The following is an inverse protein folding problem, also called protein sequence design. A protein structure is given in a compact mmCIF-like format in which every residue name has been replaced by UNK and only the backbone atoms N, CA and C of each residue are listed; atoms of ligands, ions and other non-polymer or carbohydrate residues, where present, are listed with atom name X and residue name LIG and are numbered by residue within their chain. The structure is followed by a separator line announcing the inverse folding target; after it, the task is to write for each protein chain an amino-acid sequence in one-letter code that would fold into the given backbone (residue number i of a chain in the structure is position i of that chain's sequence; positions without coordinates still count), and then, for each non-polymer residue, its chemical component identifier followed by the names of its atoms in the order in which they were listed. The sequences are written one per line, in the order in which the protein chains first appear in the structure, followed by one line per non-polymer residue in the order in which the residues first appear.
data_IF_366469560110
#
_entry.id   IF_366469560110
#
_cell.length_a   1.000
_cell.length_b   1.000
_cell.length_c   1.000
_cell.angle_alpha   90.00
_cell.angle_beta   90.00
_cell.angle_gamma   90.00
#
_symmetry.space_group_name_H-M   'P 1'
#
loop_
_entity.id
_entity.type
_entity.pdbx_description
1 polymer ?
#
# COMPACT_ATOMS: atom_id res chain seq x y z
N UNK A 1 -23.09 48.70 19.11
CA UNK A 1 -21.76 47.55 19.69
C UNK A 1 -22.18 46.71 18.68
N UNK A 2 -20.87 45.96 18.00
CA UNK A 2 -20.54 45.08 17.19
C UNK A 2 -20.74 43.66 17.60
N UNK A 3 -21.36 42.92 16.54
CA UNK A 3 -21.71 41.58 16.28
C UNK A 3 -20.44 40.93 15.61
N UNK A 4 -19.46 40.55 16.35
CA UNK A 4 -18.42 40.36 15.54
C UNK A 4 -17.82 38.58 16.12
N UNK A 5 -18.42 38.25 16.08
CA UNK A 5 -18.98 36.73 16.80
C UNK A 5 -19.06 35.43 16.27
N UNK A 6 -19.22 35.85 14.70
CA UNK A 6 -19.73 34.81 14.27
C UNK A 6 -19.12 34.06 12.77
N UNK A 7 -18.24 34.67 12.33
CA UNK A 7 -17.02 34.13 11.61
C UNK A 7 -16.09 32.69 11.77
N UNK A 8 -15.93 32.87 12.79
CA UNK A 8 -14.51 31.79 13.65
C UNK A 8 -14.98 30.63 13.50
N UNK A 9 -16.39 30.11 13.92
CA UNK A 9 -16.68 28.75 13.63
C UNK A 9 -16.51 28.10 11.98
N UNK A 10 -16.82 28.83 11.17
CA UNK A 10 -16.70 28.26 9.53
C UNK A 10 -14.80 28.40 9.31
N UNK A 11 -14.23 28.59 9.56
CA UNK A 11 -12.77 28.65 9.19
C UNK A 11 -12.75 27.09 9.97
N UNK A 12 -12.55 27.14 11.21
CA UNK A 12 -12.36 25.98 12.28
C UNK A 12 -12.87 24.36 11.70
N UNK A 13 -14.17 24.68 11.00
CA UNK A 13 -14.82 23.53 10.31
C UNK A 13 -14.39 23.52 8.30
N UNK A 14 -13.81 23.86 8.01
CA UNK A 14 -13.46 23.86 6.77
C UNK A 14 -11.51 23.09 6.89
N UNK A 15 -10.93 23.87 7.34
CA UNK A 15 -9.70 23.29 7.88
C UNK A 15 -9.50 21.49 8.49
N UNK A 16 -10.17 21.28 9.29
CA UNK A 16 -10.54 19.87 9.20
C UNK A 16 -11.37 18.72 8.12
N UNK A 17 -11.57 19.40 7.21
CA UNK A 17 -12.36 18.80 5.89
C UNK A 17 -11.21 18.28 4.51
N UNK A 18 -10.53 19.49 4.95
CA UNK A 18 -9.17 19.01 4.19
C UNK A 18 -8.11 17.71 3.95
N UNK A 19 -7.96 17.52 5.97
CA UNK A 19 -7.34 16.71 6.18
C UNK A 19 -8.04 15.18 6.29
N UNK A 20 -9.02 14.94 5.45
CA UNK A 20 -10.09 14.14 5.13
C UNK A 20 -9.74 12.93 4.13
N UNK A 21 -8.84 13.62 3.53
CA UNK A 21 -8.40 12.94 1.76
C UNK A 21 -7.98 11.77 1.99
N UNK A 22 -7.71 11.12 3.14
CA UNK A 22 -6.64 9.69 3.65
C UNK A 22 -6.85 8.76 2.91
N UNK A 23 -8.19 8.99 2.38
CA UNK A 23 -8.75 7.59 1.54
C UNK A 23 -7.83 7.36 0.19
N UNK A 24 -7.19 8.27 -0.54
CA UNK A 24 -6.23 8.21 -1.93
C UNK A 24 -5.07 7.99 -1.56
N UNK A 25 -4.74 7.75 -0.32
CA UNK A 25 -3.48 7.34 0.17
C UNK A 25 -3.67 5.68 -0.14
N UNK A 26 -4.52 5.50 0.72
CA UNK A 26 -4.68 3.83 0.83
C UNK A 26 -4.59 3.28 -0.74
N UNK A 27 -5.32 3.07 -1.24
CA UNK A 27 -5.32 2.61 -2.85
C UNK A 27 -4.06 2.60 -3.64
N UNK A 28 -3.50 3.43 -3.71
CA UNK A 28 -2.07 3.65 -3.74
C UNK A 28 -0.96 3.16 -3.29
N UNK A 29 -0.73 2.66 -2.56
CA UNK A 29 0.10 1.89 -1.16
C UNK A 29 -0.19 0.36 -1.58
N UNK A 30 -1.67 0.09 -1.63
CA UNK A 30 -2.36 -1.24 -1.87
C UNK A 30 -1.53 -1.81 -3.86
N UNK A 31 -1.50 -0.50 -4.45
CA UNK A 31 -1.64 -0.84 -6.08
C UNK A 31 -0.39 -0.58 -5.83
N UNK A 32 0.80 0.50 -5.58
CA UNK A 32 2.18 0.01 -5.85
C UNK A 32 2.85 -1.54 -5.00
N UNK A 33 2.01 -1.70 -3.88
CA UNK A 33 2.69 -3.21 -3.74
C UNK A 33 2.41 -4.52 -4.24
N UNK A 34 0.98 -4.48 -4.93
CA UNK A 34 0.95 -5.24 -6.34
C UNK A 34 1.63 -5.40 -7.38
N UNK A 35 1.86 -3.76 -7.98
CA UNK A 35 2.81 -3.58 -9.16
C UNK A 35 4.35 -4.28 -8.95
N UNK A 36 4.68 -3.49 -7.52
CA UNK A 36 6.06 -4.21 -7.06
C UNK A 36 6.18 -5.89 -7.19
N UNK A 37 5.46 -6.75 -6.83
CA UNK A 37 5.40 -8.24 -6.36
C UNK A 37 5.32 -8.67 -7.73
N UNK A 38 4.24 -7.89 -8.91
CA UNK A 38 4.30 -8.54 -10.47
C UNK A 38 5.90 -8.51 -10.97
N UNK A 39 6.71 -7.28 -10.61
CA UNK A 39 7.72 -7.20 -10.94
C UNK A 39 8.78 -8.26 -10.32
N UNK A 40 8.66 -8.52 -9.40
CA UNK A 40 9.92 -9.38 -8.47
C UNK A 40 9.05 -10.99 -9.54
N UNK A 41 8.46 -11.03 -9.00
CA UNK A 41 7.40 -12.59 -9.79
C UNK A 41 8.09 -12.67 -11.08
N UNK A 42 7.93 -11.51 -11.90
CA UNK A 42 8.91 -11.36 -13.72
C UNK A 42 10.20 -11.49 -13.68
N UNK A 43 11.03 -10.93 -12.23
CA UNK A 43 11.80 -10.71 -12.56
C UNK A 43 12.76 -12.56 -11.83
N UNK A 44 11.84 -13.22 -11.37
CA UNK A 44 12.30 -14.77 -10.87
C UNK A 44 11.67 -15.50 -12.12
N UNK A 45 10.97 -15.67 -12.91
CA UNK A 45 10.30 -16.23 -13.56
C UNK A 45 11.69 -16.35 -14.81
N UNK A 46 11.85 -14.94 -15.31
CA UNK A 46 12.90 -14.72 -15.91
C UNK A 46 14.56 -15.02 -15.57
N UNK A 47 14.44 -15.01 -14.23
CA UNK A 47 16.35 -15.55 -13.58
C UNK A 47 15.97 -17.49 -14.08
N UNK A 48 14.79 -17.97 -14.13
CA UNK A 48 14.61 -19.55 -13.99
C UNK A 48 14.71 -19.71 -15.72
N UNK A 49 14.30 -19.01 -16.87
CA UNK A 49 14.14 -19.28 -17.73
C UNK A 49 15.53 -18.99 -18.48
N UNK A 50 16.48 -18.24 -17.84
CA UNK A 50 17.79 -17.47 -18.12
C UNK A 50 18.77 -18.88 -17.46
N UNK A 51 18.20 -19.47 -16.58
CA UNK A 51 19.00 -20.93 -16.45
C UNK A 51 18.66 -22.11 -17.35
N UNK A 52 17.88 -21.89 -18.25
CA UNK A 52 17.81 -22.94 -19.12
C UNK A 52 18.83 -22.53 -20.38
N UNK A 53 19.05 -21.25 -20.53
CA UNK A 53 20.04 -20.58 -21.36
C UNK A 53 21.25 -20.70 -21.01
N UNK A 54 21.63 -21.77 -19.67
CA UNK A 54 23.17 -21.58 -19.07
C UNK A 54 23.64 -20.58 -18.26
N UNK A 55 22.22 -19.48 -17.55
CA UNK A 55 22.69 -18.45 -16.52
C UNK A 55 23.00 -18.99 -15.43
N UNK A 56 23.26 -18.34 -14.25
CA UNK A 56 23.72 -18.80 -12.77
C UNK A 56 22.44 -19.31 -12.04
N UNK A 57 22.86 -20.22 -11.79
CA UNK A 57 21.64 -21.12 -10.30
C UNK A 57 21.36 -20.36 -9.54
N UNK A 58 22.44 -19.67 -8.75
CA UNK A 58 22.36 -18.83 -7.41
C UNK A 58 21.93 -17.68 -7.81
N UNK A 59 21.64 -17.00 -8.79
CA UNK A 59 20.76 -15.88 -9.12
C UNK A 59 19.16 -16.55 -9.25
N UNK A 60 19.02 -17.52 -9.82
CA UNK A 60 17.51 -18.39 -9.72
C UNK A 60 16.63 -18.28 -8.22
N UNK A 61 18.02 -18.63 -7.85
CA UNK A 61 17.24 -19.21 -6.52
C UNK A 61 17.04 -18.26 -5.78
N UNK A 62 18.28 -16.87 -5.78
CA UNK A 62 17.62 -15.78 -4.90
C UNK A 62 16.65 -14.80 -5.80
N UNK A 63 16.76 -14.81 -6.63
CA UNK A 63 15.22 -14.19 -7.42
C UNK A 63 14.02 -14.76 -7.01
N UNK A 64 13.67 -16.51 -7.17
CA UNK A 64 13.17 -17.19 -6.52
C UNK A 64 12.75 -16.76 -4.67
N UNK A 65 13.60 -16.90 -4.05
CA UNK A 65 13.33 -17.11 -2.48
C UNK A 65 12.86 -15.18 -2.52
N UNK A 66 13.67 -14.39 -2.99
CA UNK A 66 12.77 -12.85 -3.17
C UNK A 66 11.69 -12.35 -3.32
N UNK A 67 10.97 -13.56 -4.41
CA UNK A 67 9.69 -13.65 -4.82
C UNK A 67 8.83 -14.32 -3.24
N UNK A 68 9.43 -15.57 -3.13
CA UNK A 68 8.31 -15.90 -1.75
C UNK A 68 8.19 -14.76 -0.38
N UNK A 69 9.24 -14.18 0.09
CA UNK A 69 9.19 -13.55 1.19
C UNK A 69 8.41 -12.27 0.64
N UNK A 70 8.77 -11.54 -0.52
CA UNK A 70 7.97 -10.19 -0.70
C UNK A 70 6.61 -10.53 -1.21
N UNK A 71 5.88 -11.87 -1.58
CA UNK A 71 4.33 -12.46 -1.49
C UNK A 71 4.47 -12.55 -0.13
N UNK A 72 4.97 -13.15 0.62
CA UNK A 72 4.56 -13.57 2.42
C UNK A 72 4.11 -11.63 2.99
N UNK A 73 4.99 -10.83 2.64
CA UNK A 73 5.07 -9.88 3.35
C UNK A 73 3.86 -8.98 2.53
N UNK A 74 3.22 -9.43 1.42
CA UNK A 74 2.18 -8.38 1.03
C UNK A 74 0.67 -9.27 1.72
N UNK A 75 1.06 -10.53 1.84
CA UNK A 75 -0.25 -11.22 2.71
C UNK A 75 -0.18 -10.44 3.37
N UNK A 76 0.56 -10.15 4.76
CA UNK A 76 0.56 -9.16 5.80
C UNK A 76 0.25 -8.27 5.91
N UNK A 77 0.95 -7.24 4.72
CA UNK A 77 0.26 -6.03 4.58
C UNK A 77 -1.15 -5.79 3.96
N UNK A 78 -1.73 -6.84 3.31
CA UNK A 78 -3.25 -6.74 2.87
C UNK A 78 -4.05 -6.96 4.33
N UNK A 79 -3.84 -7.99 4.80
CA UNK A 79 -4.13 -8.39 6.38
C UNK A 79 -4.60 -6.89 7.63
N UNK A 80 -2.86 -6.11 7.55
CA UNK A 80 -3.13 -5.33 8.10
C UNK A 80 -3.84 -4.03 7.55
N UNK A 81 -3.91 -4.12 6.11
CA UNK A 81 -5.12 -3.06 5.61
C UNK A 81 -6.10 -3.28 5.93
N UNK A 82 -6.77 -4.60 5.70
CA UNK A 82 -8.43 -4.83 6.26
C UNK A 82 -8.72 -4.73 7.77
N UNK A 83 -7.57 -5.04 8.83
CA UNK A 83 -7.99 -4.53 9.61
C UNK A 83 -8.29 -2.97 10.24
N UNK A 84 -6.95 -2.57 9.15
CA UNK A 84 -7.34 -0.97 9.33
C UNK A 84 -8.69 -0.02 8.88
N UNK A 85 -8.72 -0.79 7.98
CA UNK A 85 -10.48 -0.32 7.00
C UNK A 85 -11.51 -1.19 8.32
N UNK A 86 -11.61 -2.03 8.68
CA UNK A 86 -12.59 -2.36 9.87
C UNK A 86 -12.37 -1.66 11.31
N UNK A 87 -11.33 -1.43 11.31
CA UNK A 87 -11.05 -0.34 12.55
C UNK A 87 -11.85 1.16 12.56
N UNK A 88 -11.44 1.54 11.06
CA UNK A 88 -12.51 3.03 10.41
C UNK A 88 -13.63 2.69 10.77
N UNK A 89 -14.37 1.17 10.23
CA UNK A 89 -15.70 1.60 9.99
C UNK A 89 -16.09 1.21 11.38
N UNK A 90 -15.76 0.76 12.06
CA UNK A 90 -16.25 0.32 14.12
C UNK A 90 -16.06 1.80 14.20
N UNK A 91 -15.19 2.82 14.18
CA UNK A 91 -15.25 4.14 14.86
C UNK A 91 -17.07 5.16 14.19
N UNK A 92 -17.47 4.79 13.31
CA UNK A 92 -18.43 5.41 13.00
C UNK A 92 -19.76 5.08 12.50
N UNK A 93 -19.90 3.91 13.60
CA UNK A 93 -21.12 3.45 14.16
C UNK A 93 -21.38 3.63 15.73
#
# INVERSE_FOLDING_TARGET
MNISGLGRSKEVLQANVEKRNSGKGFDKVMQEAITTISQIQNEADKAVKDLASGGELTQAIVAMEKADMSFQLMVEVRNKLLSAYEEIMRMQV
#
